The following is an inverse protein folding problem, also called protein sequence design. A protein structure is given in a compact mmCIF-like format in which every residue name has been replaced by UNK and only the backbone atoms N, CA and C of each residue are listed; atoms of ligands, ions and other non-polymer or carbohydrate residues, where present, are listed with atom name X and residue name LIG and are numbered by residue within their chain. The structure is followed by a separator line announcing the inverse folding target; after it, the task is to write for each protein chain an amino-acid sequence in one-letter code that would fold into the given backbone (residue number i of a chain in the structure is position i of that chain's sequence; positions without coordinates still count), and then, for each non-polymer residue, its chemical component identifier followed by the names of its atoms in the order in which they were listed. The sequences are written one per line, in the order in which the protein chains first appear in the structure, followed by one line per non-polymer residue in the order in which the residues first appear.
data_IF_908930703127
#
_entry.id   IF_908930703127
#
_cell.length_a   1.000
_cell.length_b   1.000
_cell.length_c   1.000
_cell.angle_alpha   90.00
_cell.angle_beta   90.00
_cell.angle_gamma   90.00
#
_symmetry.space_group_name_H-M   'P 1'
#
loop_
_entity.id
_entity.type
_entity.pdbx_description
1 polymer ?
#
# COMPACT_ATOMS: atom_id res chain seq x y z
N UNK A 1 -2.16 -22.63 7.05
CA UNK A 1 -1.96 -23.11 5.60
C UNK A 1 -0.82 -23.13 5.35
N UNK A 2 -0.29 -23.27 4.11
CA UNK A 2 0.86 -24.33 3.48
C UNK A 2 1.04 -23.69 1.93
N UNK A 3 2.56 -23.03 1.82
CA UNK A 3 2.49 -23.06 0.23
C UNK A 3 2.90 -24.39 -0.35
N UNK A 4 2.01 -24.54 -1.83
CA UNK A 4 2.39 -25.35 -2.57
C UNK A 4 3.65 -25.43 -3.24
N UNK A 5 4.20 -24.03 -3.94
CA UNK A 5 5.28 -24.34 -4.90
C UNK A 5 6.25 -23.18 -4.77
N UNK A 6 7.10 -24.03 -5.73
CA UNK A 6 8.42 -23.40 -4.51
C UNK A 6 9.05 -21.55 -5.37
N UNK A 7 8.63 -21.44 -5.91
CA UNK A 7 8.85 -20.54 -7.15
C UNK A 7 7.71 -19.37 -6.58
N UNK A 8 7.59 -18.81 -5.84
CA UNK A 8 6.52 -17.50 -5.95
C UNK A 8 6.65 -16.19 -5.40
N UNK A 9 6.27 -15.56 -5.88
CA UNK A 9 6.41 -13.93 -5.77
C UNK A 9 5.53 -13.56 -4.45
N UNK A 10 5.88 -13.38 -3.16
CA UNK A 10 5.12 -13.30 -2.18
C UNK A 10 4.72 -11.84 -1.96
N UNK A 11 5.49 -10.74 -2.58
CA UNK A 11 5.19 -9.63 -2.09
C UNK A 11 4.25 -8.83 -3.19
N UNK A 12 3.20 -9.72 -3.14
CA UNK A 12 1.69 -9.35 -3.93
C UNK A 12 0.87 -8.61 -2.90
N UNK A 13 0.78 -7.54 -3.23
CA UNK A 13 -0.13 -7.15 -2.41
C UNK A 13 -1.45 -7.53 -1.97
N UNK A 14 -2.39 -7.86 -0.84
CA UNK A 14 -3.75 -8.62 -0.53
C UNK A 14 -4.69 -7.54 0.20
N UNK A 15 -5.33 -6.98 -0.70
CA UNK A 15 -6.44 -5.94 -0.22
C UNK A 15 -7.77 -6.62 -0.16
N UNK A 16 -8.30 -7.45 -0.48
CA UNK A 16 -9.59 -8.61 -0.35
C UNK A 16 -9.36 -9.90 -0.78
N UNK A 17 -10.67 -10.73 0.00
CA UNK A 17 -10.50 -12.40 -0.06
C UNK A 17 -11.35 -12.62 -0.59
N UNK A 18 -11.69 -13.39 -1.70
CA UNK A 18 -12.78 -13.78 -2.64
C UNK A 18 -12.77 -15.52 -2.85
N UNK A 19 -13.62 -16.03 -3.06
CA UNK A 19 -14.26 -17.48 -3.74
C UNK A 19 -14.87 -17.18 -4.72
N UNK A 20 -14.01 -18.82 -5.64
CA UNK A 20 -14.58 -18.57 -7.05
C UNK A 20 -14.86 -20.21 -6.70
N UNK A 21 -16.07 -20.87 -7.34
CA UNK A 21 -16.64 -22.19 -7.92
C UNK A 21 -16.05 -21.89 -9.69
N UNK A 22 -16.48 -21.26 -10.10
CA UNK A 22 -16.85 -21.51 -11.35
C UNK A 22 -15.56 -20.44 -12.01
N UNK A 23 -15.22 -20.97 -13.90
CA UNK A 23 -14.04 -20.74 -14.52
C UNK A 23 -14.11 -19.40 -15.09
N UNK A 24 -15.30 -18.42 -15.01
CA UNK A 24 -15.50 -17.51 -15.61
C UNK A 24 -15.11 -16.07 -14.39
N UNK A 25 -14.55 -16.29 -12.66
CA UNK A 25 -14.09 -15.63 -12.09
C UNK A 25 -13.38 -14.28 -12.26
N UNK A 26 -12.68 -14.62 -13.92
CA UNK A 26 -11.66 -13.58 -14.18
C UNK A 26 -12.43 -12.14 -14.67
N UNK A 27 -13.26 -12.34 -15.15
CA UNK A 27 -13.99 -11.24 -15.53
C UNK A 27 -14.81 -10.28 -14.13
N UNK A 28 -14.20 -10.62 -13.28
CA UNK A 28 -14.90 -10.00 -12.04
C UNK A 28 -13.78 -9.99 -10.49
N UNK A 29 -12.55 -10.46 -10.67
CA UNK A 29 -11.49 -10.40 -10.00
C UNK A 29 -10.98 -9.06 -9.37
N UNK A 30 -11.39 -9.07 -8.31
CA UNK A 30 -11.01 -7.35 -7.94
C UNK A 30 -9.30 -7.15 -7.39
N UNK A 31 -8.85 -5.68 -7.65
CA UNK A 31 -7.39 -5.93 -7.93
C UNK A 31 -6.82 -6.24 -6.19
N UNK A 32 -5.74 -6.63 -6.43
CA UNK A 32 -4.42 -7.36 -5.34
C UNK A 32 -5.97 -8.19 -4.63
N UNK A 33 -6.78 -9.47 -5.25
CA UNK A 33 -7.56 -10.05 -4.31
C UNK A 33 -6.83 -11.66 -4.44
N UNK A 34 -7.40 -12.33 -3.12
CA UNK A 34 -6.16 -13.14 -2.82
C UNK A 34 -7.97 -14.31 -3.02
N UNK A 35 -7.90 -15.05 -3.94
CA UNK A 35 -8.81 -15.92 -4.11
C UNK A 35 -8.62 -17.44 -3.51
N UNK A 36 -10.12 -17.77 -3.40
CA UNK A 36 -9.94 -19.17 -2.82
C UNK A 36 -10.81 -20.07 -3.54
N UNK A 37 -10.76 -21.56 -3.56
CA UNK A 37 -11.30 -22.29 -4.14
C UNK A 37 -11.33 -23.56 -3.57
N UNK A 38 -12.29 -24.34 -3.57
CA UNK A 38 -12.52 -26.05 -3.51
C UNK A 38 -12.26 -26.64 -4.34
N UNK A 39 -11.80 -26.01 -5.87
CA UNK A 39 -11.19 -26.85 -7.52
C UNK A 39 -12.54 -27.86 -7.52
N UNK A 40 -13.94 -28.05 -7.03
CA UNK A 40 -14.62 -28.88 -7.52
C UNK A 40 -14.99 -28.61 -9.01
N UNK A 41 -15.01 -27.23 -9.77
CA UNK A 41 -14.83 -27.52 -11.18
C UNK A 41 -14.01 -27.89 -11.94
N UNK A 42 -12.88 -28.21 -11.31
CA UNK A 42 -11.39 -28.52 -11.78
C UNK A 42 -11.23 -30.50 -11.83
N UNK A 43 -12.11 -30.94 -10.56
CA UNK A 43 -11.90 -32.41 -10.08
C UNK A 43 -11.39 -33.23 -11.68
N UNK A 44 -12.04 -33.32 -12.29
CA UNK A 44 -12.45 -33.96 -13.58
C UNK A 44 -11.02 -33.56 -14.62
N UNK A 45 -10.37 -32.12 -14.54
CA UNK A 45 -9.78 -32.14 -15.47
C UNK A 45 -8.67 -30.80 -14.85
N UNK A 46 -7.55 -31.18 -14.22
CA UNK A 46 -6.54 -30.04 -13.79
C UNK A 46 -6.07 -29.16 -14.35
N UNK A 47 -6.29 -29.67 -15.92
CA UNK A 47 -5.43 -29.12 -16.88
C UNK A 47 -6.18 -27.42 -17.30
N UNK A 48 -7.42 -27.26 -16.56
CA UNK A 48 -8.27 -25.85 -16.91
C UNK A 48 -7.70 -24.73 -15.17
N UNK A 49 -6.66 -25.77 -13.85
CA UNK A 49 -6.35 -24.80 -12.98
C UNK A 49 -5.42 -24.00 -13.76
N UNK A 50 -4.77 -24.82 -14.77
CA UNK A 50 -3.21 -24.04 -15.61
C UNK A 50 -3.60 -22.71 -16.27
N UNK A 51 -4.83 -22.84 -16.65
CA UNK A 51 -5.74 -22.19 -17.51
C UNK A 51 -6.04 -21.14 -16.78
N UNK A 52 -6.46 -20.83 -15.75
CA UNK A 52 -7.27 -20.44 -14.57
C UNK A 52 -5.90 -19.33 -14.44
N UNK A 53 -4.65 -20.38 -13.71
CA UNK A 53 -3.58 -19.69 -13.22
C UNK A 53 -2.64 -18.53 -13.63
N UNK A 54 -2.72 -19.02 -15.08
CA UNK A 54 -2.32 -18.03 -16.61
C UNK A 54 -2.79 -16.67 -16.35
N UNK A 55 -4.38 -16.67 -16.21
CA UNK A 55 -5.26 -15.99 -16.45
C UNK A 55 -5.09 -14.66 -15.57
N UNK A 56 -5.32 -15.59 -14.25
CA UNK A 56 -5.12 -15.08 -12.75
C UNK A 56 -3.60 -14.02 -13.00
N UNK A 57 -2.88 -14.63 -13.36
CA UNK A 57 -1.63 -14.20 -13.18
C UNK A 57 -1.22 -12.60 -14.05
N UNK A 58 -1.89 -13.03 -15.12
CA UNK A 58 -1.83 -11.24 -15.89
C UNK A 58 -2.64 -10.51 -15.12
N UNK A 59 -3.69 -10.62 -14.13
CA UNK A 59 -4.43 -9.89 -13.28
C UNK A 59 -4.05 -9.43 -11.86
N UNK A 60 -3.99 -8.42 -11.64
CA UNK A 60 -3.35 -8.00 -10.15
C UNK A 60 -3.65 -8.80 -9.13
N UNK A 61 -4.12 -10.18 -9.22
CA UNK A 61 -4.48 -11.11 -8.22
C UNK A 61 -3.55 -11.34 -7.28
N UNK A 62 -3.19 -11.65 -6.18
CA UNK A 62 -2.10 -11.96 -4.97
C UNK A 62 -1.75 -13.08 -5.15
N UNK A 63 -2.46 -14.17 -5.45
CA UNK A 63 -2.51 -15.89 -5.04
C UNK A 63 -4.05 -16.20 -5.10
N UNK A 64 -3.89 -17.89 -5.17
CA UNK A 64 -5.05 -18.95 -5.51
C UNK A 64 -4.94 -19.78 -4.20
N UNK A 65 -5.68 -19.66 -3.17
CA UNK A 65 -6.17 -20.56 -1.98
C UNK A 65 -6.64 -21.95 -2.71
N UNK A 66 -6.08 -23.47 -2.46
CA UNK A 66 -7.00 -24.46 -2.86
C UNK A 66 -7.39 -25.21 -1.54
N UNK A 67 -8.85 -25.75 -1.96
CA UNK A 67 -8.69 -26.74 -0.39
C UNK A 67 -8.45 -27.89 -1.00
N UNK A 68 -7.44 -28.68 -0.48
CA UNK A 68 -7.00 -29.81 -1.01
C UNK A 68 -7.97 -30.42 0.13
N UNK A 69 -8.12 -31.70 -0.17
CA UNK A 69 -8.91 -33.30 0.43
C UNK A 69 -10.21 -32.92 0.61
N UNK A 70 -10.79 -32.50 -0.21
CA UNK A 70 -12.39 -32.15 -1.06
C UNK A 70 -13.18 -32.80 -1.94
N UNK A 71 -12.01 -32.12 -3.07
CA UNK A 71 -12.72 -32.49 -4.52
C UNK A 71 -11.41 -33.13 -4.95
N UNK A 72 -10.54 -32.22 -4.72
CA UNK A 72 -8.94 -32.76 -5.12
C UNK A 72 -7.92 -33.11 -3.98
N UNK A 73 -7.34 -34.29 -4.20
CA UNK A 73 -6.12 -34.57 -2.91
C UNK A 73 -5.09 -33.96 -2.98
N UNK A 74 -4.81 -34.09 -4.34
CA UNK A 74 -3.47 -34.02 -5.28
C UNK A 74 -3.36 -33.27 -6.41
N UNK A 75 -2.32 -32.06 -6.63
CA UNK A 75 -2.40 -31.69 -7.50
C UNK A 75 -1.63 -32.08 -8.61
N UNK A 76 -1.73 -32.02 -9.54
CA UNK A 76 -1.09 -32.50 -10.63
C UNK A 76 0.17 -31.60 -10.62
N UNK A 77 1.29 -32.51 -10.90
CA UNK A 77 2.86 -31.76 -10.89
C UNK A 77 2.39 -30.52 -12.63
N UNK A 78 2.05 -30.52 -13.27
CA UNK A 78 2.09 -29.50 -14.53
C UNK A 78 1.19 -28.44 -13.62
N UNK A 79 -0.05 -28.39 -12.61
CA UNK A 79 -0.60 -27.47 -12.09
C UNK A 79 0.43 -26.55 -11.56
N UNK A 80 1.63 -27.30 -10.57
CA UNK A 80 2.35 -26.70 -9.65
C UNK A 80 3.73 -25.96 -10.46
N UNK A 81 3.99 -27.00 -11.78
CA UNK A 81 5.06 -26.14 -12.47
C UNK A 81 4.17 -25.12 -13.66
N UNK A 82 3.20 -24.63 -13.80
CA UNK A 82 2.73 -23.53 -14.16
C UNK A 82 2.92 -22.69 -13.25
N UNK A 83 2.46 -22.41 -11.96
CA UNK A 83 2.53 -21.62 -10.82
C UNK A 83 3.96 -21.46 -11.08
N UNK A 84 4.77 -21.80 -10.75
CA UNK A 84 5.98 -21.87 -10.40
C UNK A 84 6.95 -21.07 -11.91
N UNK A 85 6.58 -21.38 -13.25
CA UNK A 85 6.60 -20.84 -14.17
C UNK A 85 6.28 -19.28 -14.45
N UNK A 86 5.30 -19.11 -13.76
CA UNK A 86 4.70 -17.34 -13.48
C UNK A 86 5.19 -16.74 -12.49
N UNK A 87 5.50 -17.26 -11.11
CA UNK A 87 5.79 -17.28 -9.83
C UNK A 87 4.60 -16.84 -8.88
N UNK A 88 3.27 -17.45 -9.54
CA UNK A 88 2.05 -17.46 -8.66
C UNK A 88 1.83 -18.08 -8.06
N UNK A 89 1.26 -17.23 -6.06
CA UNK A 89 1.93 -18.11 -4.95
C UNK A 89 0.48 -19.25 -5.29
N UNK A 90 0.39 -20.37 -4.86
CA UNK A 90 -0.65 -21.08 -4.56
C UNK A 90 -0.68 -21.75 -3.00
N UNK A 91 -1.43 -22.21 -2.48
CA UNK A 91 -1.47 -22.03 -1.10
C UNK A 91 -2.37 -23.23 -0.83
N UNK A 92 -2.15 -24.46 -0.05
CA UNK A 92 -3.17 -25.47 0.37
C UNK A 92 -4.04 -24.85 1.62
N UNK A 93 -5.03 -24.86 1.44
CA UNK A 93 -5.60 -24.79 2.74
C UNK A 93 -6.43 -26.20 3.08
N UNK A 94 -6.00 -26.45 4.75
CA UNK A 94 -6.16 -27.73 4.89
C UNK A 94 -7.46 -27.70 5.12
N UNK A 95 -7.75 -29.26 4.96
CA UNK A 95 -9.45 -29.94 5.09
C UNK A 95 -10.37 -29.82 6.34
N UNK A 96 -9.55 -29.57 7.19
CA UNK A 96 -9.64 -29.51 8.84
C UNK A 96 -10.27 -27.96 9.19
N UNK A 97 -10.05 -26.85 8.11
CA UNK A 97 -10.29 -25.39 7.61
C UNK A 97 -11.64 -25.44 7.21
N UNK A 98 -12.37 -24.71 8.01
CA UNK A 98 -13.77 -23.62 7.06
C UNK A 98 -13.45 -23.04 5.96
N UNK A 99 -13.78 -22.63 5.11
CA UNK A 99 -13.78 -20.89 3.89
C UNK A 99 -14.34 -20.02 5.14
N UNK A 100 -15.25 -20.03 6.05
CA UNK A 100 -15.45 -19.42 7.00
C UNK A 100 -14.21 -18.89 7.88
N UNK A 101 -13.67 -20.00 8.52
CA UNK A 101 -12.66 -19.38 9.09
C UNK A 101 -11.43 -18.61 8.71
N UNK A 102 -11.31 -19.55 7.16
CA UNK A 102 -10.14 -19.40 5.95
C UNK A 102 -10.42 -17.33 6.33
N UNK A 103 -12.00 -17.02 5.56
CA UNK A 103 -12.17 -15.56 5.74
C UNK A 103 -12.01 -14.76 6.83
N UNK A 104 -12.41 -15.32 8.11
CA UNK A 104 -12.61 -14.69 9.60
C UNK A 104 -10.87 -14.19 9.84
N UNK A 105 -10.00 -15.16 9.58
CA UNK A 105 -8.90 -14.94 9.62
C UNK A 105 -8.02 -14.07 8.76
N UNK A 106 -8.54 -14.20 7.47
CA UNK A 106 -7.85 -13.02 6.44
C UNK A 106 -8.00 -11.81 6.49
N UNK A 107 -10.00 -11.25 6.94
CA UNK A 107 -10.30 -10.71 7.14
C UNK A 107 -9.84 -9.76 8.55
N UNK A 108 -9.73 -10.34 9.63
CA UNK A 108 -8.91 -9.77 10.60
C UNK A 108 -7.72 -9.20 10.50
N UNK A 109 -6.74 -9.95 9.75
CA UNK A 109 -5.34 -9.51 9.38
C UNK A 109 -5.37 -8.25 9.08
N UNK A 110 -6.36 -8.53 7.59
CA UNK A 110 -6.46 -7.10 6.74
C UNK A 110 -6.97 -5.51 7.84
N UNK A 111 -8.07 -6.23 8.26
CA UNK A 111 -8.28 -4.72 9.15
C UNK A 111 -7.52 -4.44 10.77
N UNK A 112 -6.53 -5.37 10.97
CA UNK A 112 -5.60 -4.79 12.17
C UNK A 112 -4.82 -4.07 11.63
N UNK A 113 -4.00 -4.89 10.15
CA UNK A 113 -3.12 -3.47 9.52
C UNK A 113 -4.22 -2.31 9.36
N UNK A 114 -4.88 -2.01 8.80
CA UNK A 114 -5.76 -0.96 8.52
C UNK A 114 -5.22 0.28 9.84
N UNK A 115 -5.89 -0.71 11.21
CA UNK A 115 -6.60 -0.04 12.14
C UNK A 115 -5.54 0.45 12.78
N UNK A 116 -3.88 -0.40 12.90
CA UNK A 116 -2.76 0.15 13.08
C UNK A 116 -2.41 1.15 12.73
N UNK A 117 -2.45 1.18 11.30
CA UNK A 117 -2.21 2.09 10.85
C UNK A 117 -3.22 3.63 11.26
N UNK A 118 -4.57 3.79 11.10
CA UNK A 118 -5.14 4.43 11.90
C UNK A 118 -4.85 4.89 13.13
N UNK A 119 -4.73 4.15 13.82
CA UNK A 119 -4.07 4.10 15.17
C UNK A 119 -2.94 5.22 15.39
N UNK A 120 -2.16 4.82 14.42
CA UNK A 120 -0.70 5.32 14.30
C UNK A 120 -0.49 7.10 13.59
N UNK A 121 -1.44 7.19 12.99
CA UNK A 121 -2.07 8.62 12.63
C UNK A 121 -2.46 9.37 13.61
N UNK A 122 -3.49 8.38 14.33
CA UNK A 122 -4.61 9.51 15.80
C UNK A 122 -3.30 9.74 16.83
N UNK A 123 -2.48 9.17 16.83
CA UNK A 123 -1.66 9.33 18.21
C UNK A 123 -0.39 10.07 17.78
N UNK A 124 0.30 10.36 16.18
CA UNK A 124 0.73 11.24 15.47
C UNK A 124 0.29 12.79 15.56
N UNK A 125 -1.46 12.70 15.28
CA UNK A 125 -2.36 13.63 15.27
C UNK A 125 -1.97 14.60 16.40
N UNK A 126 -2.37 13.43 17.42
CA UNK A 126 -2.41 14.05 19.04
C UNK A 126 -0.53 14.33 19.53
N UNK A 127 0.07 14.10 19.28
CA UNK A 127 1.44 14.07 19.61
C UNK A 127 1.73 15.61 18.93
N UNK A 128 1.77 15.80 17.73
CA UNK A 128 1.46 17.09 16.84
C UNK A 128 0.94 18.35 17.56
N UNK A 129 0.01 18.01 17.93
CA UNK A 129 -1.13 19.11 18.32
C UNK A 129 -0.87 19.41 19.85
N UNK A 130 -0.10 18.73 20.73
CA UNK A 130 0.32 18.58 21.71
C UNK A 130 1.27 19.63 21.82
N UNK A 131 2.53 19.23 20.74
CA UNK A 131 3.93 19.99 20.34
C UNK A 131 3.39 21.76 20.36
N UNK A 132 2.27 21.95 19.10
CA UNK A 132 1.64 22.77 18.98
C UNK A 132 1.20 23.75 20.05
N UNK A 133 0.50 23.52 20.83
CA UNK A 133 -0.27 23.91 22.00
C UNK A 133 0.75 24.11 22.99
N UNK A 134 2.01 23.31 23.17
CA UNK A 134 2.70 24.30 24.00
C UNK A 134 4.08 24.88 23.42
N UNK A 135 3.81 25.28 22.56
CA UNK A 135 4.52 26.47 21.65
C UNK A 135 6.04 26.26 21.59
N UNK A 136 6.05 24.79 20.90
CA UNK A 136 7.73 24.70 20.95
C UNK A 136 7.88 24.92 19.39
N UNK A 137 9.21 24.71 19.43
CA UNK A 137 10.14 25.80 18.32
C UNK A 137 9.46 24.65 17.06
N UNK A 138 8.91 25.28 15.64
CA UNK A 138 8.73 25.05 14.46
C UNK A 138 9.80 23.63 14.18
N UNK A 139 10.93 24.30 14.42
CA UNK A 139 11.60 22.72 14.18
C UNK A 139 11.51 21.80 14.81
N UNK A 140 11.05 21.46 16.02
CA UNK A 140 10.49 20.05 16.33
C UNK A 140 9.39 19.33 16.16
N UNK A 141 8.79 20.38 15.82
CA UNK A 141 7.62 19.85 15.50
C UNK A 141 7.96 19.38 13.66
N UNK A 142 8.86 20.11 13.00
CA UNK A 142 9.30 19.17 11.33
C UNK A 142 9.96 18.20 11.46
N UNK A 143 10.92 18.20 13.10
CA UNK A 143 11.55 16.95 13.29
C UNK A 143 10.82 15.72 13.30
N UNK A 144 9.33 15.71 14.26
CA UNK A 144 8.52 14.49 14.13
C UNK A 144 7.82 14.24 12.79
N UNK A 145 7.50 15.44 12.18
CA UNK A 145 7.07 15.21 10.69
C UNK A 145 8.05 14.05 10.02
N UNK A 146 9.22 14.52 9.95
CA UNK A 146 10.07 14.18 9.32
C UNK A 146 10.69 12.87 9.63
N UNK A 147 10.54 12.41 11.37
CA UNK A 147 11.02 11.29 11.73
C UNK A 147 9.73 10.07 11.13
N UNK A 148 8.78 10.70 11.47
CA UNK A 148 7.29 9.46 11.14
C UNK A 148 7.72 9.20 9.61
N UNK A 149 7.71 10.07 8.94
CA UNK A 149 7.73 10.21 7.58
C UNK A 149 8.74 9.38 6.67
N UNK A 150 10.16 9.19 7.86
CA UNK A 150 11.17 8.98 7.44
C UNK A 150 11.44 9.53 5.94
N UNK A 151 11.42 10.86 5.75
CA UNK A 151 11.81 11.49 4.31
C UNK A 151 12.09 13.25 5.01
N UNK A 152 13.34 13.56 4.51
CA UNK A 152 12.85 14.95 4.35
C UNK A 152 12.12 16.28 4.20
N UNK A 153 12.16 16.91 5.35
CA UNK A 153 11.08 18.04 5.33
C UNK A 153 11.69 19.62 5.00
N UNK A 154 10.60 20.25 5.08
CA UNK A 154 10.92 21.83 4.36
C UNK A 154 9.95 22.91 4.51
N UNK A 155 9.57 23.63 5.86
CA UNK A 155 8.47 24.52 5.53
C UNK A 155 9.15 25.99 4.53
N UNK A 156 7.90 26.33 3.76
CA UNK A 156 8.17 27.94 3.17
C UNK A 156 7.16 28.58 3.51
N UNK A 157 7.53 30.01 3.39
CA UNK A 157 6.41 31.14 3.53
C UNK A 157 6.01 31.27 1.99
N UNK A 158 4.32 32.26 2.21
CA UNK A 158 3.85 32.44 0.78
C UNK A 158 4.69 33.05 0.10
N UNK A 159 6.15 33.55 -0.01
CA UNK A 159 6.82 34.27 -0.37
C UNK A 159 8.07 33.48 -1.15
N UNK A 160 7.58 32.03 -0.88
CA UNK A 160 8.78 30.77 -1.32
C UNK A 160 9.89 31.37 -0.02
N UNK A 161 10.26 31.71 0.90
CA UNK A 161 11.33 31.95 1.60
C UNK A 161 11.59 30.81 2.81
N UNK A 162 12.39 30.74 2.94
CA UNK A 162 12.72 29.30 3.45
C UNK A 162 12.64 29.76 5.38
N UNK A 163 11.25 28.97 5.84
CA UNK A 163 11.11 29.08 7.30
C UNK A 163 11.90 28.36 8.45
N UNK A 164 11.74 26.75 7.88
CA UNK A 164 12.45 25.85 8.51
C UNK A 164 12.65 24.55 7.69
N UNK A 165 13.91 23.89 8.20
CA UNK A 165 14.25 22.22 6.79
C UNK A 165 14.63 21.21 7.84
N UNK A 166 14.79 20.41 8.06
CA UNK A 166 15.23 19.20 8.61
C UNK A 166 15.39 17.80 7.58
N UNK A 167 16.26 17.32 8.01
CA UNK A 167 17.13 15.90 7.25
C UNK A 167 17.56 16.76 5.74
N UNK A 168 17.81 18.16 5.21
CA UNK A 168 17.55 18.14 3.66
C UNK A 168 19.16 19.20 4.01
N UNK A 169 19.94 18.98 2.46
CA UNK A 169 20.73 19.78 2.37
C UNK A 169 20.47 21.19 1.62
N UNK A 170 21.84 21.87 1.59
CA UNK A 170 21.26 23.33 0.55
C UNK A 170 20.64 23.12 -0.62
N UNK A 171 21.50 22.20 -1.50
CA UNK A 171 21.17 22.06 -2.79
C UNK A 171 19.72 21.58 -2.88
N UNK A 172 19.18 20.69 -2.44
CA UNK A 172 17.64 19.93 -2.36
C UNK A 172 17.07 20.95 -1.66
N UNK A 173 17.12 21.92 -0.67
CA UNK A 173 16.48 23.37 -0.21
C UNK A 173 16.13 24.39 -1.60
N UNK A 174 17.38 24.48 -2.05
CA UNK A 174 16.97 25.47 -3.19
C UNK A 174 16.23 24.77 -4.69
N UNK A 175 16.73 23.63 -4.62
CA UNK A 175 15.70 23.33 -5.62
C UNK A 175 14.61 22.96 -5.29
N UNK A 176 14.50 22.67 -4.39
CA UNK A 176 12.76 22.56 -3.72
C UNK A 176 11.34 23.61 -3.71
N UNK A 177 12.60 24.72 -3.64
CA UNK A 177 11.81 26.55 -3.57
C UNK A 177 11.91 26.95 -5.25
N UNK A 178 12.78 26.36 -5.70
CA UNK A 178 12.98 26.99 -7.28
C UNK A 178 11.85 26.35 -7.86
N UNK A 179 11.49 25.08 -7.50
CA UNK A 179 10.25 24.38 -7.76
C UNK A 179 8.49 24.58 -7.72
N UNK A 180 8.32 25.26 -6.37
CA UNK A 180 7.13 25.86 -5.66
C UNK A 180 7.61 27.24 -5.93
N UNK A 181 7.98 28.42 -6.44
CA UNK A 181 7.94 29.27 -7.18
C UNK A 181 7.13 29.03 -8.57
N UNK A 182 7.35 27.99 -9.17
CA UNK A 182 6.67 27.78 -10.71
C UNK A 182 5.16 27.42 -10.51
N UNK A 183 4.89 27.25 -8.89
CA UNK A 183 3.65 26.36 -8.89
C UNK A 183 2.78 28.13 -8.56
N UNK A 184 1.40 27.53 -9.55
CA UNK A 184 0.27 28.23 -8.97
C UNK A 184 -0.66 28.42 -7.60
N UNK A 185 0.03 29.35 -6.25
CA UNK A 185 -0.25 29.43 -4.95
C UNK A 185 -1.33 29.72 -5.01
N UNK A 186 -2.87 29.60 -5.55
CA UNK A 186 -3.95 29.75 -5.41
C UNK A 186 -4.57 28.25 -4.79
N UNK A 187 -3.77 27.30 -5.46
CA UNK A 187 -4.35 26.24 -5.03
C UNK A 187 -4.36 25.38 -3.64
N UNK A 188 -5.49 24.93 -3.25
CA UNK A 188 -5.50 24.53 -1.88
C UNK A 188 -5.45 22.83 -1.57
N UNK A 189 -4.79 22.32 -2.57
CA UNK A 189 -4.80 21.26 -3.08
C UNK A 189 -3.42 20.59 -2.67
N UNK A 190 -2.91 19.30 -2.61
CA UNK A 190 -1.82 18.49 -2.50
C UNK A 190 -1.19 18.72 -3.46
N UNK A 191 0.03 18.76 -3.97
CA UNK A 191 0.48 18.84 -5.01
C UNK A 191 1.73 17.56 -5.06
N UNK A 192 1.59 17.29 -6.16
CA UNK A 192 3.08 16.09 -5.99
C UNK A 192 3.49 15.92 -7.51
N UNK A 193 4.88 16.47 -7.36
CA UNK A 193 5.47 16.11 -8.69
C UNK A 193 6.92 15.42 -8.70
N UNK A 194 7.58 15.27 -9.78
CA UNK A 194 8.86 14.89 -9.57
C UNK A 194 9.65 16.01 -10.09
N UNK A 195 11.10 16.18 -9.18
CA UNK A 195 11.90 17.12 -8.95
C UNK A 195 13.28 15.99 -9.04
N UNK A 196 14.44 16.65 -10.46
CA UNK A 196 15.72 16.33 -10.24
C UNK A 196 16.57 17.22 -9.41
N UNK A 197 16.95 16.27 -8.38
CA UNK A 197 17.92 16.84 -7.11
C UNK A 197 19.62 16.74 -7.90
N UNK A 198 20.34 18.06 -7.50
CA UNK A 198 21.39 17.95 -7.94
C UNK A 198 22.51 16.53 -7.85
N UNK A 199 22.07 16.01 -6.52
CA UNK A 199 23.10 14.56 -6.22
C UNK A 199 22.25 13.43 -6.28
N UNK A 200 21.02 13.78 -6.89
CA UNK A 200 20.44 12.25 -7.10
C UNK A 200 20.56 11.54 -8.65
N UNK A 201 20.66 10.57 -9.08
CA UNK A 201 20.14 9.87 -10.15
C UNK A 201 19.24 9.17 -10.53
N UNK A 202 17.75 9.44 -9.89
CA UNK A 202 17.04 9.53 -10.17
C UNK A 202 16.18 10.59 -10.13
N UNK A 203 14.82 11.14 -10.63
CA UNK A 203 13.80 11.89 -9.99
C UNK A 203 13.25 11.18 -8.65
N UNK A 204 12.84 12.68 -8.16
CA UNK A 204 12.83 12.09 -6.94
C UNK A 204 10.99 12.96 -6.21
N UNK A 205 10.48 12.17 -6.23
CA UNK A 205 8.79 13.12 -5.76
C UNK A 205 8.63 13.97 -4.45
N UNK A 206 8.47 15.51 -5.15
CA UNK A 206 8.24 16.37 -3.98
C UNK A 206 6.63 16.39 -4.03
N UNK A 207 5.88 16.70 -2.57
CA UNK A 207 4.70 16.30 -2.13
C UNK A 207 5.02 17.74 -1.41
N UNK A 208 4.34 18.68 -1.58
CA UNK A 208 3.52 20.03 -1.64
C UNK A 208 2.29 19.82 -0.50
N UNK A 209 2.31 20.60 0.74
CA UNK A 209 1.07 20.54 1.26
C UNK A 209 0.56 22.12 1.80
N UNK A 210 -0.31 22.78 1.29
CA UNK A 210 -0.62 24.25 1.66
C UNK A 210 -0.95 24.34 3.40
N UNK A 211 -0.27 24.61 3.85
CA UNK A 211 -0.47 25.34 5.22
C UNK A 211 -1.67 26.05 5.24
N UNK A 212 -2.78 25.77 5.93
CA UNK A 212 -4.22 27.28 6.43
C UNK A 212 -3.52 28.08 7.45
N UNK A 213 -3.15 29.00 7.63
CA UNK A 213 -3.07 30.31 8.69
C UNK A 213 -4.58 30.96 8.99
N UNK A 214 -5.11 30.18 9.87
CA UNK A 214 -6.15 30.35 10.73
C UNK A 214 -6.11 32.14 11.17
N UNK A 215 -5.96 33.20 10.50
CA UNK A 215 -5.67 34.72 10.36
C UNK A 215 -6.93 35.05 11.85
N UNK A 216 -6.44 35.02 13.32
CA UNK A 216 -7.41 36.11 14.08
C UNK A 216 -7.49 37.20 13.75
N UNK A 217 -9.05 37.49 13.21
CA UNK A 217 -9.27 38.62 12.96
C UNK A 217 -9.21 39.48 14.38
N UNK A 218 -8.46 39.80 15.07
CA UNK A 218 -8.01 40.63 15.86
C UNK A 218 -8.60 41.90 15.68
N UNK A 219 -9.57 42.44 15.05
CA UNK A 219 -10.23 43.61 15.99
C UNK A 219 -10.58 43.23 16.87
N UNK A 220 -9.82 44.12 17.84
CA UNK A 220 -10.23 45.01 18.93
C UNK A 220 -10.24 46.10 18.64
N UNK A 221 -11.35 46.93 19.00
CA UNK A 221 -11.80 48.27 19.31
C UNK A 221 -11.58 48.53 20.58
#
# INVERSE_FOLDING_TARGET
LTLINQNSCLDRPVATIESTETPDVISYVPKNCFIITTAMAYKENQEKLCELILSLDKLPCAGLGIKLGRFIDELDPKVIQTADSVGFPLINIPIHLTLGEVYHRFLSLLWNVENDNLVDALNTQKQLYNLIIQGVPLRQVLKLISAKLNEPCLIVDRFGELCESVNTTEDEVKAAIAHIDGLNKDDNETICCSVRLPNYVKEVKLYIYPIKSIRRNSHFM
#
